data_IF_071560176334
#
_entry.id   IF_071560176334
#
_cell.length_a   1.000
_cell.length_b   1.000
_cell.length_c   1.000
_cell.angle_alpha   90.00
_cell.angle_beta   90.00
_cell.angle_gamma   90.00
#
_symmetry.space_group_name_H-M   'P 1'
#
loop_
_entity.id
_entity.type
_entity.pdbx_description
1 polymer ?
#
# COMPACT_ATOMS: atom_id res chain seq x y z
N UNK A 1 -12.23 16.62 32.81
CA UNK A 1 -10.90 16.25 32.25
C UNK A 1 -10.07 15.98 33.28
N UNK A 2 -9.43 17.06 34.01
CA UNK A 2 -7.94 16.61 34.71
C UNK A 2 -7.99 15.37 35.25
N UNK A 3 -9.13 15.09 35.92
CA UNK A 3 -9.09 13.76 37.00
C UNK A 3 -9.45 12.65 35.71
N UNK A 4 -9.53 12.85 34.89
CA UNK A 4 -9.66 11.61 33.76
C UNK A 4 -7.71 10.98 33.46
N UNK A 5 -7.17 12.06 33.13
CA UNK A 5 -5.28 12.54 32.89
C UNK A 5 -5.00 11.87 34.32
N UNK A 6 -5.07 12.78 35.18
CA UNK A 6 -4.47 12.14 36.51
C UNK A 6 -4.71 10.45 36.50
N UNK A 7 -6.04 10.46 36.85
CA UNK A 7 -6.24 8.66 36.78
C UNK A 7 -5.59 7.75 35.75
N UNK A 8 -5.05 8.13 34.87
CA UNK A 8 -4.86 7.81 33.67
C UNK A 8 -2.62 7.46 34.15
N UNK A 9 -2.96 8.40 34.39
CA UNK A 9 -1.22 8.70 34.59
C UNK A 9 -0.60 8.07 35.81
N UNK A 10 -1.79 7.75 36.75
CA UNK A 10 -1.48 6.84 37.84
C UNK A 10 -1.80 5.54 37.47
N UNK A 11 -2.15 5.35 36.30
CA UNK A 11 -2.30 3.45 36.32
C UNK A 11 -3.88 2.91 36.14
N UNK A 12 -4.55 4.17 36.69
CA UNK A 12 -5.94 3.72 37.13
C UNK A 12 -7.62 3.82 36.19
N UNK A 13 -6.90 3.38 35.33
CA UNK A 13 -7.07 3.32 33.96
C UNK A 13 -9.22 2.54 33.92
N UNK A 14 -9.48 1.59 34.94
CA UNK A 14 -10.90 1.49 34.84
C UNK A 14 -11.72 2.74 35.51
N UNK A 15 -10.92 2.87 36.55
CA UNK A 15 -11.39 4.56 37.09
C UNK A 15 -11.13 5.58 36.16
N UNK A 16 -10.81 5.66 35.25
CA UNK A 16 -10.34 6.79 34.50
C UNK A 16 -11.20 6.76 33.66
N UNK A 17 -11.68 5.63 32.81
CA UNK A 17 -12.56 4.92 32.11
C UNK A 17 -14.44 5.27 32.67
N UNK A 18 -14.41 5.11 33.80
CA UNK A 18 -16.03 5.23 34.06
C UNK A 18 -15.55 6.41 34.78
N UNK A 19 -15.16 7.77 34.98
CA UNK A 19 -15.36 9.30 35.34
C UNK A 19 -15.14 9.52 33.45
N UNK A 20 -14.47 9.16 32.69
CA UNK A 20 -14.79 9.48 31.15
C UNK A 20 -16.10 9.56 30.76
N UNK A 21 -16.94 7.95 31.08
CA UNK A 21 -17.77 7.84 30.40
C UNK A 21 -19.25 8.80 30.92
N UNK A 22 -18.84 9.28 32.57
CA UNK A 22 -20.08 10.31 33.08
C UNK A 22 -19.80 11.52 32.19
N UNK A 23 -18.82 12.18 31.44
CA UNK A 23 -18.58 13.11 30.86
C UNK A 23 -19.66 13.07 29.23
N UNK A 24 -20.59 13.50 29.11
CA UNK A 24 -21.85 13.56 28.13
C UNK A 24 -21.65 14.43 27.38
N UNK A 25 -20.67 15.90 27.84
CA UNK A 25 -21.01 16.88 26.97
C UNK A 25 -20.28 16.46 25.38
N UNK A 26 -21.13 17.22 24.07
CA UNK A 26 -20.44 17.11 22.69
C UNK A 26 -19.36 17.75 22.91
N UNK A 27 -19.10 19.34 23.75
CA UNK A 27 -18.33 20.05 23.49
C UNK A 27 -16.78 19.11 24.37
N UNK A 28 -16.50 18.49 25.39
CA UNK A 28 -16.04 18.15 25.79
C UNK A 28 -15.12 16.58 25.18
N UNK A 29 -15.94 16.16 24.30
CA UNK A 29 -15.26 15.08 22.86
C UNK A 29 -13.89 14.93 22.46
N UNK A 30 -14.16 16.44 21.85
CA UNK A 30 -12.40 16.68 21.37
C UNK A 30 -11.42 16.59 22.49
N UNK A 31 -11.28 17.30 23.38
CA UNK A 31 -10.66 17.01 24.27
C UNK A 31 -10.03 16.24 25.31
N UNK A 32 -11.00 14.65 25.27
CA UNK A 32 -10.66 13.60 25.75
C UNK A 32 -10.24 12.96 24.55
N UNK A 33 -10.99 13.12 23.60
CA UNK A 33 -9.85 12.06 22.34
C UNK A 33 -8.86 11.24 22.54
N UNK A 34 -7.58 11.95 23.15
CA UNK A 34 -6.80 11.70 23.13
C UNK A 34 -7.07 10.42 24.23
N UNK A 35 -7.25 10.46 25.32
CA UNK A 35 -7.72 10.43 26.57
C UNK A 35 -8.52 8.61 26.43
N UNK A 36 -9.83 9.20 25.54
CA UNK A 36 -10.32 7.65 24.90
C UNK A 36 -9.22 7.01 24.29
N UNK A 37 -8.56 6.95 22.89
CA UNK A 37 -7.88 6.45 22.53
C UNK A 37 -6.65 5.83 23.32
N UNK A 38 -6.38 5.79 24.21
CA UNK A 38 -5.25 4.84 24.89
C UNK A 38 -6.30 3.78 26.07
N UNK A 39 -7.29 4.47 26.99
CA UNK A 39 -8.16 3.95 27.92
C UNK A 39 -9.14 2.75 27.37
N UNK A 40 -8.92 3.01 26.14
CA UNK A 40 -10.12 2.01 25.38
C UNK A 40 -9.32 0.29 25.39
N UNK A 41 -7.96 0.85 25.31
CA UNK A 41 -7.50 -0.41 25.23
C UNK A 41 -7.03 -1.12 26.71
N UNK A 42 -7.11 -0.50 27.54
CA UNK A 42 -6.93 -1.16 28.83
C UNK A 42 -8.00 -1.44 29.96
N UNK A 43 -9.24 -0.92 29.30
CA UNK A 43 -10.55 -1.33 29.44
C UNK A 43 -10.92 -2.64 28.48
N UNK A 44 -10.46 -3.22 27.65
CA UNK A 44 -10.66 -4.39 27.08
C UNK A 44 -11.41 -3.93 25.84
N UNK A 45 -12.20 -2.82 25.18
CA UNK A 45 -12.24 -2.59 23.96
C UNK A 45 -12.18 -3.43 22.91
N UNK A 46 -13.09 -4.40 22.27
CA UNK A 46 -12.92 -4.84 21.63
C UNK A 46 -12.49 -4.61 20.17
N UNK A 47 -11.15 -4.81 19.91
CA UNK A 47 -10.10 -4.12 18.79
C UNK A 47 -10.93 -3.59 17.73
N UNK A 48 -11.78 -4.29 17.03
CA UNK A 48 -12.52 -3.70 16.01
C UNK A 48 -13.16 -2.96 16.30
N UNK A 49 -13.99 -2.53 17.52
CA UNK A 49 -14.63 -1.16 17.88
C UNK A 49 -13.29 0.17 17.96
N UNK A 50 -12.85 -0.66 18.98
CA UNK A 50 -11.58 0.30 19.07
C UNK A 50 -11.07 1.33 17.82
N UNK A 51 -10.56 0.24 16.48
CA UNK A 51 -9.99 0.81 15.45
C UNK A 51 -11.38 1.83 14.43
N UNK A 52 -12.59 1.72 14.84
CA UNK A 52 -13.68 2.69 13.97
C UNK A 52 -13.43 3.46 14.57
N UNK A 53 -14.07 3.41 15.99
CA UNK A 53 -13.69 4.94 16.90
C UNK A 53 -12.10 5.75 17.15
N UNK A 54 -11.19 5.18 16.78
CA UNK A 54 -10.14 5.63 16.70
C UNK A 54 -9.88 6.61 15.29
N UNK A 55 -10.49 5.86 14.37
CA UNK A 55 -10.05 6.35 12.67
C UNK A 55 -11.05 7.26 12.93
N UNK A 56 -12.45 7.82 13.21
CA UNK A 56 -13.53 8.19 13.48
C UNK A 56 -12.76 9.25 14.30
N UNK A 57 -13.01 9.37 15.38
CA UNK A 57 -12.24 10.40 16.10
C UNK A 57 -11.13 11.26 15.76
N UNK A 58 -10.35 10.62 15.21
CA UNK A 58 -8.70 10.86 14.94
C UNK A 58 -9.35 11.96 13.02
N UNK A 59 -10.00 11.64 12.55
CA UNK A 59 -10.32 12.80 11.39
C UNK A 59 -11.66 13.88 11.93
N UNK A 60 -12.42 13.62 13.57
CA UNK A 60 -12.87 14.76 13.37
C UNK A 60 -11.95 15.20 14.29
N UNK A 61 -11.26 15.03 15.47
CA UNK A 61 -10.59 15.94 16.66
C UNK A 61 -9.13 16.47 16.48
N UNK A 62 -8.60 15.75 15.55
CA UNK A 62 -7.31 15.65 15.27
C UNK A 62 -5.89 15.83 16.17
N UNK A 63 -6.48 15.34 17.75
CA UNK A 63 -5.45 15.88 18.90
C UNK A 63 -5.37 14.36 19.27
N UNK A 64 -5.37 13.24 18.37
CA UNK A 64 -5.06 12.48 18.53
C UNK A 64 -3.75 11.50 18.11
N UNK A 65 -2.81 10.73 19.16
CA UNK A 65 -1.72 10.36 18.80
C UNK A 65 -1.93 9.48 17.52
N UNK A 66 -1.13 9.20 16.40
CA UNK A 66 -1.48 8.46 15.33
C UNK A 66 -0.80 7.09 15.73
N UNK A 67 0.49 7.21 16.63
CA UNK A 67 1.11 5.98 17.40
C UNK A 67 0.03 5.05 17.84
N UNK A 68 -0.72 5.34 18.51
CA UNK A 68 -2.08 4.69 18.89
C UNK A 68 -2.40 3.78 18.15
N UNK A 69 -2.85 4.05 16.97
CA UNK A 69 -3.19 3.14 16.04
C UNK A 69 -2.72 1.35 16.24
N UNK A 70 -1.79 1.05 16.59
CA UNK A 70 -0.63 0.45 16.54
C UNK A 70 -1.03 -0.54 17.78
N UNK A 71 -1.82 -0.24 19.06
CA UNK A 71 -2.46 -1.28 19.91
C UNK A 71 -3.56 -1.86 19.89
N UNK A 72 -4.65 -1.43 18.60
CA UNK A 72 -5.74 -2.35 18.17
C UNK A 72 -5.73 -2.83 16.96
N UNK A 73 -4.70 -2.76 15.95
CA UNK A 73 -4.56 -3.19 14.85
C UNK A 73 -4.25 -4.64 14.98
N UNK A 74 -4.74 -5.47 14.51
CA UNK A 74 -4.81 -7.00 14.25
C UNK A 74 -4.84 -7.71 13.39
N UNK A 75 -4.39 -9.05 13.48
CA UNK A 75 -4.60 -9.62 11.99
C UNK A 75 -5.54 -10.51 11.56
N UNK A 76 -5.74 -10.28 10.08
CA UNK A 76 -6.90 -10.37 9.13
C UNK A 76 -6.94 -11.86 8.81
N UNK A 77 -8.23 -12.83 9.20
CA UNK A 77 -8.70 -14.01 9.08
C UNK A 77 -8.60 -14.69 7.60
N UNK A 78 -7.40 -15.26 7.33
CA UNK A 78 -7.04 -15.13 6.28
C UNK A 78 -6.53 -16.75 5.57
N UNK A 79 -7.10 -17.21 4.49
CA UNK A 79 -5.89 -18.36 4.14
C UNK A 79 -4.72 -17.92 3.93
N UNK A 80 -3.90 -18.64 3.60
CA UNK A 80 -2.73 -17.99 3.54
C UNK A 80 -1.60 -19.27 3.12
N UNK A 81 -1.19 -18.98 2.16
CA UNK A 81 0.08 -19.97 1.44
C UNK A 81 1.46 -19.63 0.34
N UNK A 82 2.32 -20.46 0.80
CA UNK A 82 3.80 -19.78 0.10
C UNK A 82 3.15 -19.71 -1.23
N UNK A 83 4.05 -18.42 -1.83
CA UNK A 83 4.08 -18.72 -3.28
C UNK A 83 5.47 -18.70 -4.10
N UNK A 84 4.77 -19.57 -4.52
CA UNK A 84 6.69 -20.67 -4.46
C UNK A 84 7.21 -20.29 -5.65
N UNK A 85 8.17 -19.61 -5.29
CA UNK A 85 8.97 -18.27 -5.94
C UNK A 85 10.34 -18.81 -5.29
N UNK A 86 11.36 -18.96 -6.39
CA UNK A 86 12.81 -19.03 -6.02
C UNK A 86 13.78 -17.47 -6.08
N UNK A 87 14.89 -17.48 -5.10
CA UNK A 87 15.47 -16.76 -5.46
C UNK A 87 16.64 -16.87 -6.53
N UNK A 88 17.18 -15.63 -7.19
CA UNK A 88 17.63 -15.87 -8.55
C UNK A 88 19.11 -14.96 -8.53
N UNK A 89 20.14 -15.38 -8.39
CA UNK A 89 21.28 -14.89 -7.86
C UNK A 89 21.18 -14.54 -6.36
N UNK A 90 22.00 -13.09 -6.37
CA UNK A 90 21.66 -12.38 -5.14
C UNK A 90 20.34 -12.23 -4.68
N UNK A 91 19.17 -12.05 -5.57
CA UNK A 91 18.10 -11.59 -5.48
C UNK A 91 16.92 -12.46 -5.18
N UNK A 92 16.14 -11.55 -4.13
CA UNK A 92 14.51 -12.48 -3.54
C UNK A 92 13.53 -11.60 -3.94
N UNK A 93 12.45 -12.82 -4.45
CA UNK A 93 11.16 -12.20 -4.85
C UNK A 93 10.44 -11.38 -3.74
N UNK A 94 10.08 -10.77 -4.02
CA UNK A 94 9.05 -9.74 -3.28
C UNK A 94 7.46 -9.63 -3.71
N UNK A 95 6.70 -9.10 -3.11
CA UNK A 95 5.23 -9.29 -3.41
C UNK A 95 5.34 -8.86 -5.41
N UNK A 96 4.16 -8.91 -5.51
CA UNK A 96 3.47 -9.01 -7.17
C UNK A 96 2.74 -7.86 -6.98
N UNK A 97 2.65 -7.49 -8.62
CA UNK A 97 1.03 -6.53 -9.26
C UNK A 97 0.47 -7.79 -10.24
N UNK A 98 -0.50 -7.74 -10.20
CA UNK A 98 -1.67 -8.99 -10.49
C UNK A 98 -2.59 -7.86 -11.87
N UNK A 99 -2.34 -8.23 -12.90
CA UNK A 99 -3.46 -8.02 -13.92
C UNK A 99 -4.01 -9.19 -14.27
N UNK A 100 -5.28 -8.84 -14.79
CA UNK A 100 -6.03 -9.83 -15.86
C UNK A 100 -6.04 -9.82 -17.05
N UNK A 101 -5.69 -10.86 -17.88
CA UNK A 101 -5.23 -10.47 -19.04
C UNK A 101 -6.63 -11.22 -20.14
N UNK A 102 -7.16 -12.48 -19.11
CA UNK A 102 -8.23 -13.05 -19.67
C UNK A 102 -9.01 -13.05 -19.06
N UNK A 103 -10.56 -14.37 -18.94
CA UNK A 103 -10.91 -15.09 -17.91
C UNK A 103 -10.01 -15.81 -17.07
N UNK A 104 -9.05 -16.37 -17.70
CA UNK A 104 -8.64 -17.94 -17.35
C UNK A 104 -6.74 -17.85 -17.16
N UNK A 105 -6.67 -16.18 -17.31
CA UNK A 105 -5.14 -15.80 -17.50
C UNK A 105 -4.74 -14.82 -16.42
N UNK A 106 -3.54 -14.77 -15.34
CA UNK A 106 -3.21 -13.42 -15.15
C UNK A 106 -2.47 -13.24 -15.32
N UNK A 107 -1.26 -11.69 -15.59
CA UNK A 107 -0.05 -11.71 -15.74
C UNK A 107 0.50 -11.10 -14.28
N UNK A 108 1.33 -11.46 -13.75
CA UNK A 108 1.92 -11.00 -12.97
C UNK A 108 3.12 -10.14 -12.93
N UNK A 109 3.63 -9.10 -12.44
CA UNK A 109 5.18 -8.77 -12.29
C UNK A 109 5.73 -9.25 -10.78
N UNK A 110 6.80 -9.52 -10.48
CA UNK A 110 7.25 -10.40 -9.11
C UNK A 110 8.66 -8.90 -9.31
N UNK A 111 8.46 -8.62 -8.21
CA UNK A 111 9.88 -7.42 -7.62
C UNK A 111 10.64 -8.46 -7.59
N UNK A 112 12.04 -8.19 -7.84
CA UNK A 112 12.81 -9.05 -6.94
C UNK A 112 14.02 -8.09 -6.76
N UNK A 113 14.60 -8.15 -5.31
CA UNK A 113 15.60 -7.23 -4.69
C UNK A 113 16.69 -7.68 -4.25
N UNK A 114 17.54 -7.18 -3.96
CA UNK A 114 19.32 -7.93 -4.11
C UNK A 114 19.32 -7.39 -2.46
N UNK A 115 18.40 -7.23 -1.52
CA UNK A 115 18.81 -6.40 0.16
C UNK A 115 17.76 -7.49 1.27
N UNK A 116 18.43 -7.32 2.26
CA UNK A 116 17.55 -8.74 3.34
C UNK A 116 17.50 -7.34 4.57
N UNK A 117 15.97 -6.75 4.77
CA UNK A 117 15.76 -6.15 6.06
C UNK A 117 16.19 -6.82 7.22
N UNK A 118 16.65 -5.92 8.26
CA UNK A 118 17.72 -6.52 9.56
C UNK A 118 16.64 -6.46 10.32
N UNK A 119 16.56 -7.06 11.86
CA UNK A 119 15.66 -6.87 12.89
C UNK A 119 16.11 -5.25 13.66
N UNK A 120 16.95 -4.88 13.84
CA UNK A 120 16.92 -3.17 13.45
C UNK A 120 16.57 -2.24 12.81
N UNK A 121 15.71 -2.98 11.56
CA UNK A 121 15.35 -2.35 10.09
C UNK A 121 16.19 -1.71 9.17
N UNK A 122 17.67 -2.04 9.54
CA UNK A 122 18.79 -1.82 9.02
C UNK A 122 18.70 -2.48 6.99
N UNK A 123 19.33 -2.51 6.00
CA UNK A 123 19.31 -3.05 5.09
C UNK A 123 20.72 -3.33 4.59
N UNK A 124 20.47 -4.39 4.18
CA UNK A 124 22.04 -5.02 3.83
C UNK A 124 21.68 -5.76 2.01
N UNK A 125 23.02 -5.06 0.87
CA UNK A 125 22.70 -5.09 0.04
C UNK A 125 23.69 -6.61 -0.56
N UNK A 126 23.06 -7.74 -1.22
CA UNK A 126 24.21 -8.32 -1.82
C UNK A 126 24.51 -8.57 -2.95
N UNK A 127 25.93 -9.10 -2.91
CA UNK A 127 26.47 -8.76 -4.06
C UNK A 127 27.27 -10.02 -4.63
N UNK A 128 27.68 -10.72 -5.12
CA UNK A 128 28.55 -11.82 -5.62
C UNK A 128 27.98 -12.61 -4.04
N UNK A 129 26.69 -13.03 -3.24
CA UNK A 129 26.92 -13.59 -2.20
C UNK A 129 27.14 -13.18 -1.02
N UNK A 130 27.82 -11.64 -0.78
CA UNK A 130 27.83 -10.77 -0.09
C UNK A 130 27.25 -9.69 0.46
N UNK A 131 27.05 -9.87 1.59
CA UNK A 131 26.05 -8.63 2.39
C UNK A 131 26.80 -6.91 2.94
N UNK A 132 26.39 -6.35 2.35
CA UNK A 132 26.98 -5.12 2.62
C UNK A 132 26.00 -3.80 2.69
N UNK A 133 26.45 -2.95 3.58
CA UNK A 133 24.95 -1.45 3.51
C UNK A 133 25.76 -0.46 2.07
N UNK A 134 27.17 -1.16 1.94
CA UNK A 134 28.03 0.04 0.91
C UNK A 134 27.38 -0.69 -0.02
N UNK A 135 27.08 -1.98 -0.59
CA UNK A 135 26.83 -2.48 -2.10
C UNK A 135 25.47 -1.38 -2.35
N UNK A 136 25.51 -1.54 -3.62
CA UNK A 136 23.98 -0.88 -4.33
C UNK A 136 22.70 -1.40 -4.09
N UNK A 137 21.57 -0.96 -4.03
CA UNK A 137 20.23 -1.41 -3.86
C UNK A 137 20.02 -1.86 -5.45
N UNK A 138 19.22 -3.00 -6.10
CA UNK A 138 19.27 -3.29 -6.50
C UNK A 138 17.81 -4.06 -7.36
N UNK A 139 16.88 -3.64 -8.19
CA UNK A 139 15.78 -4.17 -8.50
C UNK A 139 15.64 -5.12 -9.67
N UNK A 140 15.57 -5.82 -9.78
CA UNK A 140 14.84 -6.99 -11.19
C UNK A 140 13.03 -7.27 -11.38
N UNK A 141 12.19 -7.30 -12.35
CA UNK A 141 11.39 -7.37 -12.08
C UNK A 141 11.12 -8.25 -12.95
N UNK A 142 10.06 -9.31 -12.69
CA UNK A 142 9.79 -11.09 -13.32
C UNK A 142 8.48 -10.77 -13.77
N UNK A 143 8.19 -11.10 -14.88
CA UNK A 143 6.91 -11.36 -15.74
C UNK A 143 6.05 -12.92 -15.40
N UNK A 144 4.90 -13.39 -15.23
CA UNK A 144 4.74 -14.38 -14.53
C UNK A 144 3.16 -14.42 -15.61
N UNK A 145 3.06 -15.11 -16.44
CA UNK A 145 1.87 -15.84 -16.88
C UNK A 145 0.97 -17.03 -15.92
N UNK A 146 0.17 -16.93 -15.48
CA UNK A 146 -0.75 -18.12 -14.42
C UNK A 146 -1.80 -18.28 -14.87
N UNK A 147 -2.06 -19.19 -14.27
CA UNK A 147 -3.71 -19.47 -14.72
C UNK A 147 -4.68 -18.73 -13.07
N UNK A 148 -6.00 -18.81 -13.21
CA UNK A 148 -6.65 -18.38 -12.25
C UNK A 148 -6.05 -19.15 -10.65
N UNK A 149 -5.55 -20.18 -10.62
CA UNK A 149 -5.10 -20.98 -9.56
C UNK A 149 -3.95 -20.30 -8.61
N UNK A 150 -3.32 -19.61 -9.73
CA UNK A 150 -1.78 -18.82 -9.41
C UNK A 150 -0.57 -20.34 -9.83
N UNK A 151 -1.33 -20.96 -10.61
CA UNK A 151 0.36 -22.35 -11.34
C UNK A 151 1.17 -20.76 -12.72
N UNK A 152 2.19 -21.11 -12.73
CA UNK A 152 2.80 -20.39 -13.42
C UNK A 152 3.11 -20.92 -14.59
N UNK A 153 2.91 -20.94 -15.65
CA UNK A 153 2.60 -21.21 -16.88
C UNK A 153 4.07 -20.84 -18.21
N UNK A 154 4.18 -19.61 -17.33
CA UNK A 154 5.40 -18.73 -18.34
C UNK A 154 5.95 -17.85 -17.62
N UNK A 155 7.44 -18.02 -17.75
CA UNK A 155 7.76 -16.89 -17.05
C UNK A 155 9.11 -16.29 -17.73
N UNK A 156 9.50 -14.78 -17.71
CA UNK A 156 10.08 -13.74 -18.28
C UNK A 156 10.62 -12.63 -17.59
N UNK A 157 12.02 -12.40 -17.30
CA UNK A 157 12.31 -11.31 -17.57
C UNK A 157 11.82 -9.98 -18.02
N UNK A 158 11.39 -8.84 -17.38
CA UNK A 158 10.86 -7.51 -17.92
C UNK A 158 12.21 -7.08 -17.75
N UNK A 159 12.92 -6.46 -18.94
CA UNK A 159 13.96 -5.56 -19.59
C UNK A 159 13.53 -3.87 -19.46
N UNK A 160 13.85 -3.17 -19.08
CA UNK A 160 13.70 -1.89 -20.11
C UNK A 160 14.34 -1.92 -21.29
N UNK A 161 13.72 -1.16 -22.22
CA UNK A 161 14.18 -0.99 -23.53
C UNK A 161 15.90 -0.59 -23.70
N UNK A 162 15.28 0.98 -22.96
CA UNK A 162 16.82 2.02 -23.60
C UNK A 162 17.39 1.94 -21.78
N UNK A 163 18.78 2.41 -21.84
CA UNK A 163 19.38 2.62 -20.58
C UNK A 163 18.95 3.65 -19.66
N UNK A 164 19.42 3.76 -18.30
CA UNK A 164 19.21 4.14 -17.48
C UNK A 164 19.58 5.71 -18.17
N UNK A 165 18.94 7.06 -17.43
CA UNK A 165 19.42 8.30 -17.99
C UNK A 165 20.41 8.74 -16.86
N UNK A 166 20.31 7.88 -15.53
CA UNK A 166 20.98 8.48 -14.40
C UNK A 166 21.89 7.35 -13.46
N UNK A 167 23.14 7.87 -13.25
CA UNK A 167 23.74 6.32 -12.55
C UNK A 167 23.40 7.14 -10.99
N UNK A 168 23.03 5.97 -10.32
CA UNK A 168 22.49 6.17 -9.01
C UNK A 168 22.97 4.78 -8.18
N UNK A 169 22.72 5.00 -7.07
CA UNK A 169 23.00 3.94 -6.06
C UNK A 169 21.84 3.03 -5.58
N UNK A 170 20.55 3.22 -6.08
CA UNK A 170 18.88 2.19 -6.02
C UNK A 170 18.57 2.29 -7.71
N UNK A 171 19.01 1.48 -8.13
CA UNK A 171 18.95 0.87 -9.13
C UNK A 171 17.73 -0.08 -10.00
N UNK A 172 17.35 -0.18 -10.96
CA UNK A 172 15.65 -1.08 -11.44
C UNK A 172 14.57 -0.10 -11.64
N UNK A 173 13.96 -1.03 -11.57
CA UNK A 173 12.01 -0.45 -11.20
C UNK A 173 11.27 -1.25 -9.99
N UNK A 174 11.28 -0.60 -9.13
CA UNK A 174 10.59 -0.34 -7.92
C UNK A 174 8.87 -0.21 -7.88
N UNK A 175 8.46 -1.38 -7.61
CA UNK A 175 6.65 -1.51 -7.33
C UNK A 175 6.13 -1.19 -8.43
N UNK A 176 6.66 -2.15 -9.45
CA UNK A 176 5.30 -2.16 -10.84
C UNK A 176 4.51 -2.82 -10.99
N UNK A 177 3.26 -1.53 -11.25
CA UNK A 177 1.97 -1.72 -11.41
C UNK A 177 1.26 -1.68 -12.19
N UNK A 178 0.81 -3.02 -12.63
CA UNK A 178 0.48 -3.52 -13.86
C UNK A 178 -1.20 -2.62 -14.16
N UNK A 179 -1.28 -2.60 -15.25
CA UNK A 179 -2.49 -1.69 -15.60
C UNK A 179 -2.66 -1.69 -16.99
N UNK A 180 -3.98 -1.90 -17.20
CA UNK A 180 -4.47 -1.38 -18.81
C UNK A 180 -4.95 -0.09 -19.24
N UNK A 181 -4.25 0.32 -20.80
CA UNK A 181 -4.69 1.37 -21.14
C UNK A 181 -5.21 1.23 -22.51
N UNK A 182 -6.39 1.29 -22.89
CA UNK A 182 -6.70 0.67 -23.85
C UNK A 182 -6.71 -1.00 -24.48
N UNK A 183 -5.75 -1.05 -25.21
CA UNK A 183 -5.54 -2.89 -25.60
C UNK A 183 -4.09 -3.00 -25.76
N UNK A 184 -3.41 -1.48 -24.51
CA UNK A 184 -1.73 -2.05 -23.96
C UNK A 184 -2.04 -2.37 -22.81
N UNK A 185 -0.69 -3.29 -22.17
CA UNK A 185 -0.74 -3.23 -20.73
C UNK A 185 0.58 -1.99 -20.65
N UNK A 186 0.52 -1.08 -19.75
CA UNK A 186 0.97 -0.30 -19.23
C UNK A 186 1.31 -0.87 -17.92
N UNK A 187 2.15 -0.24 -17.37
CA UNK A 187 2.64 0.12 -15.99
C UNK A 187 3.23 1.23 -15.25
N UNK A 188 2.63 1.77 -13.67
CA UNK A 188 4.00 2.79 -13.16
C UNK A 188 4.65 1.99 -12.15
N UNK A 189 5.79 2.20 -11.83
CA UNK A 189 6.92 2.69 -11.05
C UNK A 189 7.81 3.18 -9.99
N UNK A 190 8.20 3.30 -9.14
CA UNK A 190 9.36 4.27 -8.73
C UNK A 190 10.91 3.62 -9.59
N UNK A 191 11.39 5.05 -9.84
CA UNK A 191 12.86 4.57 -9.97
C UNK A 191 13.41 6.22 -10.20
N UNK A 192 14.97 5.99 -9.71
CA UNK A 192 15.82 6.62 -9.66
C UNK A 192 16.60 7.21 -10.89
N UNK A 193 17.15 5.62 -11.70
CA UNK A 193 18.17 5.70 -12.73
C UNK A 193 17.11 6.17 -13.94
N UNK A 194 15.70 6.16 -14.22
CA UNK A 194 14.79 6.52 -15.44
C UNK A 194 13.93 7.84 -15.08
N UNK A 195 13.93 8.11 -13.64
CA UNK A 195 13.49 9.18 -13.42
C UNK A 195 13.63 10.73 -14.20
N UNK A 196 13.29 11.45 -14.08
CA UNK A 196 13.69 12.73 -14.86
C UNK A 196 15.05 13.47 -14.42
N UNK A 197 15.20 12.98 -13.42
CA UNK A 197 16.32 13.98 -12.57
C UNK A 197 16.66 13.66 -11.52
N UNK A 198 16.93 11.91 -11.70
CA UNK A 198 18.16 11.37 -10.70
C UNK A 198 17.41 11.09 -9.07
N UNK A 199 16.57 11.62 -8.96
CA UNK A 199 15.59 11.58 -8.04
C UNK A 199 14.83 10.15 -7.78
N UNK A 200 14.44 10.14 -6.38
CA UNK A 200 13.07 9.11 -6.20
C UNK A 200 11.88 9.58 -7.14
N UNK A 201 11.46 9.18 -8.41
CA UNK A 201 10.33 9.66 -8.78
C UNK A 201 9.37 8.24 -9.37
N UNK A 202 7.79 8.69 -9.50
CA UNK A 202 7.34 7.88 -10.55
C UNK A 202 7.90 7.63 -11.91
N UNK A 203 7.88 7.21 -12.80
CA UNK A 203 7.83 6.53 -13.96
C UNK A 203 6.19 5.56 -14.56
N UNK A 204 6.24 5.79 -16.13
CA UNK A 204 5.29 4.76 -16.05
C UNK A 204 5.58 4.57 -17.90
N UNK A 205 5.08 3.35 -18.40
CA UNK A 205 5.26 3.34 -19.84
C UNK A 205 4.68 2.03 -19.87
N UNK A 206 5.02 1.69 -21.52
CA UNK A 206 4.02 0.35 -22.03
C UNK A 206 5.45 -1.39 -22.02
N UNK A 207 4.71 -2.28 -21.27
CA UNK A 207 4.75 -3.83 -21.04
C UNK A 207 4.83 -4.15 -22.70
N UNK A 208 5.25 -4.46 -23.09
CA UNK A 208 5.72 -5.44 -24.51
C UNK A 208 5.59 -6.17 -24.24
N UNK A 209 4.29 -7.66 -23.92
CA UNK A 209 4.78 -9.17 -23.46
C UNK A 209 5.15 -10.14 -24.39
N UNK A 210 5.22 -9.36 -25.90
CA UNK A 210 5.87 -10.49 -27.16
C UNK A 210 7.42 -10.24 -26.92
N UNK A 211 7.75 -9.22 -26.37
CA UNK A 211 9.05 -8.43 -26.37
C UNK A 211 10.16 -9.07 -25.30
N UNK A 212 8.99 -8.74 -24.20
CA UNK A 212 9.24 -8.72 -22.87
C UNK A 212 9.87 -7.62 -22.31
N UNK A 213 9.63 -6.46 -22.97
CA UNK A 213 10.52 -4.93 -22.94
C UNK A 213 9.63 -3.84 -22.11
N UNK A 214 10.23 -3.11 -21.51
CA UNK A 214 9.44 -2.53 -20.78
C UNK A 214 10.15 -0.67 -21.98
N UNK A 215 9.10 -0.21 -22.24
CA UNK A 215 9.72 1.76 -22.80
C UNK A 215 9.30 2.18 -21.29
N UNK A 216 10.21 3.44 -20.75
CA UNK A 216 10.40 3.65 -19.78
C UNK A 216 9.78 5.65 -19.58
N UNK A 217 8.85 6.01 -19.29
CA UNK A 217 8.75 7.60 -19.35
C UNK A 217 8.82 8.06 -17.86
N UNK A 218 9.16 9.51 -17.99
CA UNK A 218 9.45 9.26 -15.97
C UNK A 218 8.22 10.56 -16.17
N UNK A 219 7.46 10.87 -15.38
CA UNK A 219 6.97 11.84 -14.49
C UNK A 219 7.89 12.24 -14.10
N UNK A 220 7.32 13.91 -13.70
CA UNK A 220 7.68 15.11 -13.04
C UNK A 220 6.83 15.19 -11.56
N UNK A 221 7.62 15.58 -10.91
CA UNK A 221 6.49 15.65 -9.54
C UNK A 221 5.67 17.39 -9.42
N UNK A 222 4.75 17.15 -9.40
CA UNK A 222 3.92 18.05 -9.52
C UNK A 222 4.20 19.11 -8.33
N UNK A 223 4.69 18.77 -7.17
CA UNK A 223 4.67 19.52 -6.37
C UNK A 223 7.22 19.94 -6.21
N UNK A 224 7.59 19.21 -6.88
CA UNK A 224 8.95 19.23 -7.14
C UNK A 224 9.29 18.38 -5.44
N UNK A 225 8.67 17.25 -5.52
CA UNK A 225 9.00 16.28 -4.06
C UNK A 225 10.23 16.25 -5.21
N UNK A 226 11.30 15.54 -3.77
CA UNK A 226 12.55 14.61 -3.75
C UNK A 226 11.88 12.88 -3.90
N UNK A 227 11.04 12.75 -3.64
CA UNK A 227 10.72 11.27 -3.54
C UNK A 227 8.93 11.22 -4.15
N UNK A 228 8.49 11.18 -5.10
CA UNK A 228 7.16 10.19 -5.37
C UNK A 228 7.18 8.73 -5.23
N UNK A 229 6.01 8.70 -4.89
CA UNK A 229 5.93 6.70 -4.71
C UNK A 229 4.88 6.94 -4.46
N UNK A 230 4.25 5.46 -4.82
CA UNK A 230 3.04 5.22 -4.22
C UNK A 230 1.54 5.95 -5.56
N UNK A 231 1.79 6.30 -6.44
CA UNK A 231 0.94 6.80 -7.48
C UNK A 231 0.57 5.84 -8.57
N UNK A 232 -1.23 5.70 -8.03
CA UNK A 232 -1.80 4.77 -8.19
C UNK A 232 -2.74 4.64 -9.77
N UNK A 233 -2.55 4.49 -10.72
CA UNK A 233 -2.92 4.31 -12.24
C UNK A 233 -4.88 3.97 -11.45
N UNK A 234 -5.57 4.71 -11.91
CA UNK A 234 -7.04 4.40 -12.65
C UNK A 234 -7.57 3.55 -13.91
N UNK A 235 -8.06 2.04 -13.51
CA UNK A 235 -7.33 1.58 -14.28
C UNK A 235 -9.09 1.36 -15.67
N UNK A 236 -9.44 2.19 -16.52
CA UNK A 236 -10.50 2.78 -16.48
C UNK A 236 -11.05 3.51 -17.75
N UNK A 237 -9.84 4.19 -18.45
CA UNK A 237 -9.77 5.01 -19.61
C UNK A 237 -9.40 4.19 -20.93
N UNK A 238 -10.11 4.48 -21.70
CA UNK A 238 -10.12 4.79 -23.01
C UNK A 238 -9.60 6.38 -23.16
N UNK A 239 -8.40 6.29 -23.90
CA UNK A 239 -7.30 7.91 -23.55
C UNK A 239 -7.09 7.74 -22.31
N UNK A 240 -6.76 9.32 -21.74
CA UNK A 240 -5.42 9.39 -20.75
C UNK A 240 -5.73 8.46 -19.56
N UNK A 241 -4.44 8.29 -18.82
CA UNK A 241 -4.37 7.65 -17.67
C UNK A 241 -4.48 8.60 -16.84
N UNK A 242 -5.60 8.36 -16.16
CA UNK A 242 -5.69 8.98 -14.86
C UNK A 242 -4.81 8.13 -13.51
N UNK A 243 -3.95 9.06 -12.39
CA UNK A 243 -3.32 8.33 -11.45
C UNK A 243 -4.51 9.65 -9.90
N UNK A 244 -4.21 8.48 -8.80
CA UNK A 244 -4.59 9.17 -7.93
C UNK A 244 -3.14 9.38 -7.00
N UNK A 245 -2.81 10.59 -7.21
CA UNK A 245 -1.59 10.56 -6.35
C UNK A 245 -1.57 11.39 -5.11
N UNK A 246 -2.86 11.98 -4.23
CA UNK A 246 -2.79 11.74 -2.89
C UNK A 246 -4.04 11.28 -2.16
N UNK A 247 -3.77 10.66 -1.23
CA UNK A 247 -5.30 10.31 -0.71
C UNK A 247 -5.80 11.48 0.63
N UNK A 248 -5.53 12.17 0.89
CA UNK A 248 -5.56 13.61 1.49
C UNK A 248 -5.58 14.64 1.27
N UNK A 249 -5.84 15.81 0.71
CA UNK A 249 -7.45 15.14 0.28
C UNK A 249 -6.96 14.45 -0.92
N UNK A 250 -8.34 13.78 -1.84
CA UNK A 250 -8.07 12.79 -3.05
C UNK A 250 -7.96 13.63 -4.20
N UNK A 251 -6.36 13.25 -4.57
CA UNK A 251 -6.15 14.71 -5.91
C UNK A 251 -5.89 13.31 -6.92
N UNK A 252 -6.37 13.29 -7.91
CA UNK A 252 -6.51 12.30 -9.16
C UNK A 252 -5.85 13.82 -10.12
N UNK A 253 -5.24 12.78 -11.50
CA UNK A 253 -4.91 14.01 -12.37
C UNK A 253 -4.46 12.71 -13.27
N UNK A 254 -4.06 13.85 -14.75
CA UNK A 254 -3.52 13.00 -15.58
C UNK A 254 -2.23 13.30 -15.79
N UNK A 255 -1.60 12.15 -16.35
CA UNK A 255 0.26 12.55 -16.77
C UNK A 255 -0.08 12.14 -18.59
N UNK A 256 0.47 13.48 -18.74
CA UNK A 256 0.34 13.95 -20.32
C UNK A 256 2.19 14.52 -20.50
N UNK A 257 3.02 13.60 -21.54
CA UNK A 257 4.38 14.29 -21.56
C UNK A 257 5.05 14.28 -20.63
N UNK A 258 5.12 13.55 -19.24
CA UNK A 258 5.59 13.44 -18.17
C UNK A 258 5.08 14.40 -17.01
N UNK A 259 4.25 15.31 -17.59
CA UNK A 259 3.67 16.02 -16.88
C UNK A 259 2.20 16.42 -16.04
N UNK A 260 2.33 15.78 -14.72
CA UNK A 260 0.74 15.60 -13.71
C UNK A 260 0.11 17.37 -13.93
N UNK A 261 -1.18 17.03 -14.43
CA UNK A 261 -1.99 18.00 -13.78
C UNK A 261 -3.35 17.55 -13.07
N UNK A 262 -3.38 18.17 -12.19
CA UNK A 262 -4.67 18.02 -11.28
C UNK A 262 -5.94 18.18 -12.31
N UNK A 263 -6.94 16.66 -12.12
CA UNK A 263 -8.33 16.82 -12.77
C UNK A 263 -9.05 17.10 -11.28
N UNK A 264 -8.85 16.13 -10.51
CA UNK A 264 -10.28 16.50 -9.08
C UNK A 264 -9.42 16.11 -7.77
N UNK A 265 -9.99 17.48 -7.04
CA UNK A 265 -9.95 17.33 -5.37
C UNK A 265 -11.31 16.97 -4.99
N UNK A 266 -11.02 16.02 -4.05
CA UNK A 266 -12.19 15.60 -3.77
C UNK A 266 -12.17 15.28 -1.70
N UNK A 267 -13.14 15.27 -0.93
CA UNK A 267 -12.25 15.34 0.48
C UNK A 267 -12.74 13.75 0.70
N UNK A 268 -11.51 13.34 1.52
CA UNK A 268 -11.65 12.35 2.14
C UNK A 268 -11.59 12.25 3.88
N UNK A 269 -11.93 11.38 4.63
CA UNK A 269 -11.50 11.64 6.30
C UNK A 269 -9.77 11.83 6.51
N UNK A 270 -10.19 12.87 7.39
CA UNK A 270 -8.47 13.26 7.85
C UNK A 270 -7.88 12.32 8.07
N UNK A 271 -7.61 10.96 8.90
CA UNK A 271 -7.18 9.65 8.87
C UNK A 271 -6.40 9.30 7.44
N UNK A 272 -7.06 9.82 6.16
CA UNK A 272 -6.12 9.43 4.82
C UNK A 272 -5.21 10.35 4.74
N UNK A 273 -4.79 11.39 5.57
CA UNK A 273 -3.74 11.96 5.53
C UNK A 273 -2.28 10.88 6.01
N UNK A 274 -2.45 9.67 6.53
CA UNK A 274 -1.55 8.34 6.90
C UNK A 274 -2.00 7.46 5.72
N UNK A 275 -2.67 7.52 4.96
CA UNK A 275 -2.88 6.68 3.59
C UNK A 275 -2.01 6.86 2.57
N UNK A 276 -1.76 5.37 2.14
CA UNK A 276 -0.79 5.66 1.13
C UNK A 276 -1.36 4.34 -0.95
N UNK A 277 -0.68 4.59 -0.90
CA UNK A 277 -1.65 3.47 -2.80
C UNK A 277 -0.57 2.73 -2.28
N UNK A 278 -1.23 1.55 -2.37
CA UNK A 278 -0.10 0.07 -2.53
C UNK A 278 -0.81 -0.92 -4.40
N UNK A 279 -1.84 -0.90 -4.42
CA UNK A 279 -2.37 -1.50 -5.63
C UNK A 279 -3.12 -0.98 -6.27
N UNK A 280 -3.16 -1.49 -7.63
CA UNK A 280 -4.12 -1.26 -8.89
C UNK A 280 -5.51 -1.08 -8.69
N UNK A 281 -6.36 -0.90 -9.48
CA UNK A 281 -7.86 -0.79 -8.97
C UNK A 281 -8.73 -2.09 -9.51
N UNK A 282 -9.30 -2.87 -8.88
CA UNK A 282 -10.53 -3.71 -9.78
C UNK A 282 -11.25 -3.67 -9.67
N UNK A 283 -12.08 -3.46 -10.99
CA UNK A 283 -13.75 -3.29 -10.46
C UNK A 283 -14.30 -4.55 -10.20
N UNK A 284 -15.52 -3.91 -9.58
CA UNK A 284 -16.20 -5.50 -8.82
C UNK A 284 -17.54 -4.96 -8.04
N UNK A 285 -18.78 -5.75 -8.18
CA UNK A 285 -20.08 -5.03 -8.31
C UNK A 285 -20.39 -3.72 -8.23
N UNK A 286 -20.12 -2.95 -9.21
CA UNK A 286 -20.24 -1.45 -9.46
C UNK A 286 -19.28 -0.33 -9.06
N UNK A 287 -18.14 -0.99 -7.88
CA UNK A 287 -17.14 -0.27 -7.40
C UNK A 287 -15.80 -0.39 -7.92
N UNK A 288 -14.60 0.16 -7.79
CA UNK A 288 -13.80 0.54 -7.48
C UNK A 288 -12.74 -0.11 -6.43
N UNK A 289 -12.26 -1.10 -6.35
CA UNK A 289 -11.35 -1.66 -5.03
C UNK A 289 -9.65 -1.37 -5.22
N UNK A 290 -8.83 -0.98 -4.42
CA UNK A 290 -7.59 -1.04 -4.31
C UNK A 290 -7.35 -1.22 -2.55
N UNK A 291 -6.15 -2.13 -2.78
CA UNK A 291 -5.95 -2.03 -1.26
C UNK A 291 -4.47 -0.54 -1.60
N UNK A 292 -5.08 -0.20 0.15
CA UNK A 292 -3.99 0.84 0.36
C UNK A 292 -3.12 0.42 1.44
N UNK A 293 -2.11 1.30 1.99
CA UNK A 293 -1.29 0.98 3.43
C UNK A 293 -1.37 2.03 4.51
N UNK A 294 -1.43 2.24 5.57
CA UNK A 294 -0.72 3.37 6.48
C UNK A 294 0.91 2.63 6.69
N UNK A 295 1.62 3.39 7.65
CA UNK A 295 3.02 3.08 8.24
C UNK A 295 3.06 3.53 9.70
N UNK A 296 3.24 2.62 10.41
CA UNK A 296 3.61 3.07 11.71
C UNK A 296 5.21 3.08 11.79
N UNK A 297 6.43 4.33 11.86
CA UNK A 297 7.50 4.48 11.84
C UNK A 297 8.36 3.67 13.26
N UNK A 298 7.91 2.76 13.84
CA UNK A 298 8.59 2.24 14.56
C UNK A 298 10.01 1.68 14.10
N UNK A 299 10.62 0.51 14.96
CA UNK A 299 11.79 -0.41 14.18
C UNK A 299 11.78 -1.46 15.09
N UNK A 300 11.22 -2.32 13.86
CA UNK A 300 10.83 -2.34 12.49
C UNK A 300 9.89 -1.67 12.29
N UNK A 301 9.62 -1.17 11.20
CA UNK A 301 8.44 -0.80 10.73
C UNK A 301 7.01 -1.48 10.79
N UNK A 302 5.88 -0.68 10.92
CA UNK A 302 4.62 -1.76 10.66
C UNK A 302 3.88 -1.25 9.35
N UNK A 303 3.55 -2.11 8.69
CA UNK A 303 2.60 -1.55 7.66
C UNK A 303 1.61 -2.51 7.69
N UNK A 304 0.31 -0.93 7.52
CA UNK A 304 -1.00 -2.11 7.79
C UNK A 304 -1.61 -1.90 6.56
N UNK A 305 -2.94 -3.14 5.87
CA UNK A 305 -3.07 -2.84 5.02
C UNK A 305 -4.82 -2.33 5.03
N UNK A 306 -5.34 -1.36 4.26
CA UNK A 306 -6.91 -1.49 4.06
C UNK A 306 -7.39 -1.68 2.61
N UNK A 307 -8.68 -1.80 2.69
CA UNK A 307 -9.26 -1.91 1.37
C UNK A 307 -10.09 -1.00 1.25
N UNK A 308 -10.08 -0.14 0.35
CA UNK A 308 -10.90 0.86 -0.13
C UNK A 308 -11.64 1.08 -1.35
N UNK A 309 -12.91 1.39 -1.28
CA UNK A 309 -13.98 1.42 -2.68
C UNK A 309 -14.39 2.69 -2.79
N UNK A 310 -14.21 3.36 -4.18
CA UNK A 310 -14.62 4.19 -4.77
C UNK A 310 -15.76 3.54 -5.84
N UNK A 311 -16.71 4.99 -5.64
CA UNK A 311 -17.98 5.02 -6.77
C UNK A 311 -17.07 4.94 -8.23
N UNK A 312 -17.81 5.35 -8.86
CA UNK A 312 -17.81 5.52 -10.53
C UNK A 312 -17.43 6.78 -11.18
N UNK A 313 -17.48 7.50 -10.02
CA UNK A 313 -17.20 9.09 -10.12
C UNK A 313 -15.78 9.55 -9.31
N UNK A 314 -15.29 8.44 -8.91
CA UNK A 314 -14.05 8.07 -8.01
C UNK A 314 -14.15 8.33 -6.51
N UNK A 315 -15.24 8.73 -6.21
CA UNK A 315 -15.49 9.31 -4.54
C UNK A 315 -15.08 7.98 -3.96
N UNK A 316 -14.69 8.43 -2.49
CA UNK A 316 -14.63 7.14 -1.70
C UNK A 316 -15.91 7.40 -0.65
N UNK A 317 -16.12 5.86 -1.04
CA UNK A 317 -17.57 5.32 -0.32
C UNK A 317 -17.48 4.51 1.36
N UNK A 318 -16.71 4.08 1.13
CA UNK A 318 -16.33 3.29 2.05
C UNK A 318 -14.88 2.60 2.21
N UNK A 319 -13.98 2.02 3.66
CA UNK A 319 -12.94 1.77 3.70
C UNK A 319 -12.55 0.81 5.11
N UNK A 320 -12.22 -0.25 4.84
CA UNK A 320 -12.03 -1.50 5.94
C UNK A 320 -11.39 -0.50 7.51
N UNK A 321 -11.04 -0.94 8.72
CA UNK A 321 -10.33 -0.73 9.43
C UNK A 321 -8.59 -1.44 8.74
N UNK A 322 -7.84 -1.09 9.68
CA UNK A 322 -6.23 -1.39 9.39
C UNK A 322 -6.61 -3.15 9.93
N UNK A 323 -5.35 -3.30 9.29
CA UNK A 323 -4.72 -5.04 9.34
C UNK A 323 -3.47 -5.23 8.78
N UNK A 324 -3.10 -6.53 9.40
CA UNK A 324 -1.86 -6.98 9.03
C UNK A 324 -2.26 -8.52 8.90
N UNK A 325 -1.62 -9.06 7.54
CA UNK A 325 -1.65 -10.57 7.24
C UNK A 325 -1.75 -11.71 8.04
N UNK A 326 0.37 -11.73 8.60
CA UNK A 326 0.54 -12.83 9.10
C UNK A 326 1.47 -11.94 10.60
N UNK A 327 2.27 -11.55 10.16
CA UNK A 327 2.93 -10.73 11.19
C UNK A 327 2.77 -9.14 10.90
N UNK A 328 2.99 -8.76 12.41
CA UNK A 328 2.99 -7.46 12.70
C UNK A 328 4.41 -6.26 12.16
N UNK A 329 4.68 -6.57 11.43
CA UNK A 329 5.99 -5.94 10.64
C UNK A 329 5.83 -5.31 9.16
N UNK A 330 6.72 -5.35 8.61
CA UNK A 330 6.09 -4.88 7.15
C UNK A 330 5.86 -6.22 6.27
N UNK A 331 4.47 -5.95 5.95
CA UNK A 331 4.00 -6.43 4.68
C UNK A 331 3.55 -5.76 3.81
N UNK A 332 4.07 -6.00 2.60
CA UNK A 332 3.31 -5.24 0.95
C UNK A 332 2.73 -6.10 0.16
N UNK A 333 2.09 -5.70 -1.04
CA UNK A 333 1.35 -5.80 -1.63
C UNK A 333 1.21 -4.95 -2.96
N UNK A 334 1.30 -5.26 -4.34
CA UNK A 334 0.95 -4.28 -5.12
C UNK A 334 0.00 -4.56 -6.12
N UNK A 335 -0.15 -5.76 -6.09
CA UNK A 335 -1.65 -6.16 -6.33
C UNK A 335 -3.18 -7.17 -6.13
N UNK A 336 -3.88 -6.70 -6.21
CA UNK A 336 -5.43 -7.71 -5.70
C UNK A 336 -5.61 -8.33 -7.07
N UNK A 337 -6.50 -8.86 -7.20
CA UNK A 337 -7.14 -9.92 -7.54
C UNK A 337 -9.17 -10.07 -6.91
N UNK A 338 -10.19 -9.74 -7.36
CA UNK A 338 -11.72 -9.99 -6.50
C UNK A 338 -12.27 -10.90 -7.67
N UNK A 339 -12.37 -12.33 -7.24
CA UNK A 339 -13.81 -13.09 -7.41
C UNK A 339 -14.27 -13.31 -6.62
N UNK A 340 -14.94 -14.79 -6.33
CA UNK A 340 -14.73 -15.48 -5.14
C UNK A 340 -14.84 -15.07 -4.22
N UNK A 341 -13.15 -14.82 -4.03
CA UNK A 341 -12.68 -14.03 -2.91
C UNK A 341 -11.83 -13.01 -3.30
N UNK A 342 -11.05 -11.79 -2.08
CA UNK A 342 -10.08 -11.34 -2.29
C UNK A 342 -9.05 -12.14 -2.43
N UNK A 343 -8.39 -11.98 -3.25
CA UNK A 343 -6.84 -12.74 -3.57
C UNK A 343 -5.67 -12.00 -3.60
N UNK A 344 -4.50 -11.79 -3.42
CA UNK A 344 -3.01 -11.15 -3.16
C UNK A 344 -2.01 -11.90 -3.03
N UNK A 345 -0.90 -11.01 -3.43
CA UNK A 345 0.74 -11.98 -3.25
C UNK A 345 1.38 -10.79 -2.63
N UNK A 346 1.56 -10.91 -0.97
CA UNK A 346 2.32 -9.98 -0.11
C UNK A 346 3.40 -10.72 0.29
N UNK A 347 4.53 -9.94 0.07
CA UNK A 347 5.74 -10.06 0.75
C UNK A 347 5.84 -9.74 1.90
N UNK A 348 7.02 -10.69 3.10
CA UNK A 348 7.44 -10.31 4.25
C UNK A 348 8.61 -9.70 3.95
N UNK A 349 8.81 -8.35 4.80
CA UNK A 349 9.85 -7.66 5.32
C UNK A 349 10.83 -7.70 3.58
N UNK A 350 9.94 -7.43 2.78
CA UNK A 350 10.48 -7.70 1.02
C UNK A 350 11.29 -9.20 0.90
N UNK A 351 10.56 -10.35 0.98
CA UNK A 351 10.95 -11.45 1.08
C UNK A 351 9.51 -12.36 0.88
N UNK A 352 10.43 -13.74 0.99
CA UNK A 352 8.99 -14.72 0.75
C UNK A 352 7.72 -14.52 0.73
N UNK A 353 7.16 -14.52 -0.67
CA UNK A 353 5.63 -14.09 -1.32
C UNK A 353 5.46 -15.05 -1.16
N UNK A 354 3.89 -14.74 -0.33
CA UNK A 354 2.89 -15.54 0.18
C UNK A 354 1.23 -15.20 -0.52
N UNK A 355 0.62 -16.01 -1.15
CA UNK A 355 -0.80 -15.94 -1.74
C UNK A 355 -1.42 -16.23 -0.36
N UNK A 356 -2.69 -14.74 0.04
CA UNK A 356 -3.39 -14.63 0.79
C UNK A 356 -4.86 -14.61 -0.17
N UNK A 357 -5.56 -15.38 0.73
CA UNK A 357 -7.09 -15.36 0.16
C UNK A 357 -7.96 -15.06 1.23
N UNK A 358 -8.60 -13.94 1.40
CA UNK A 358 -9.77 -13.27 2.00
C UNK A 358 -11.65 -13.10 1.64
N UNK A 359 -12.15 -13.35 2.68
CA UNK A 359 -13.81 -13.60 2.26
C UNK A 359 -13.96 -11.80 2.48
N UNK A 360 -14.22 -10.96 1.69
CA UNK A 360 -14.48 -9.53 1.66
C UNK A 360 -15.67 -9.60 2.58
N UNK A 361 -16.65 -10.68 3.40
CA UNK A 361 -17.99 -10.64 3.99
C UNK A 361 -17.25 -10.55 5.45
N UNK A 362 -16.21 -10.70 5.75
CA UNK A 362 -15.07 -10.68 6.89
C UNK A 362 -14.88 -9.08 7.37
N UNK A 363 -14.67 -8.68 6.14
CA UNK A 363 -14.32 -7.19 6.45
C UNK A 363 -15.13 -6.46 6.86
N UNK A 364 -14.36 -5.72 8.09
CA UNK A 364 -15.27 -4.63 8.54
C UNK A 364 -14.86 -3.19 8.03
N UNK A 365 -15.97 -2.56 7.55
CA UNK A 365 -16.35 -1.53 7.23
C UNK A 365 -16.30 -0.03 7.56
N UNK A 366 -15.91 0.90 7.32
CA UNK A 366 -16.35 1.88 7.39
C UNK A 366 -17.35 3.40 6.66
N UNK A 367 -17.82 3.27 6.67
CA UNK A 367 -19.04 4.00 5.52
C UNK A 367 -18.42 5.87 5.71
N UNK A 368 -18.34 6.39 4.75
CA UNK A 368 -18.11 7.91 4.33
C UNK A 368 -19.45 8.40 4.57
#
# INVERSE_FOLDING_TARGET
MELVRSLRYQGKHAEAWAVYQTISSEEDKPFLAYERSILSYYVGIPRGEALVDFMTSYSLYKNIDYANLQFYVGPFPSTIRPFPLQPKDDFLPTSTSILRLSPTKLLLNVRYVNYRIQENGSYLMSEGGFLSPHHFLRTRNVCLITDNEFQTMEEHEMVPRDPPTHARNICGLEDIRLFRKDYQICFSATSCEYSHNGLIQEVEGVYDIESHQLTVEPMHSPTGSHVEKNWIPLNRAYGDSLYIYSWHPLIIGTVKNGIFKIHSELPTPHFFRHVRGSTTFVYHDGYLYSMVHCVIETVPRKYYHMLVKLDESYSLVSYTIPYYFVKNHIEYTVGIDIGSKLRCIASQNDCDPILIEMDMGDLKWISV
#
